data_IF_129192148204
#
_entry.id   IF_129192148204
#
_cell.length_a   1.000
_cell.length_b   1.000
_cell.length_c   1.000
_cell.angle_alpha   90.00
_cell.angle_beta   90.00
_cell.angle_gamma   90.00
#
_symmetry.space_group_name_H-M   'P 1'
#
loop_
_entity.id
_entity.type
_entity.pdbx_description
1 polymer ?
#
# COMPACT_ATOMS: atom_id res chain seq x y z
N UNK A 1 5.42 23.05 -7.12
CA UNK A 1 3.96 22.70 -7.08
C UNK A 1 3.11 21.10 -7.29
N UNK A 2 2.98 20.53 -6.58
CA UNK A 2 2.69 19.43 -6.55
C UNK A 2 1.20 19.27 -6.92
N UNK A 3 1.06 17.81 -8.30
CA UNK A 3 -0.17 17.90 -8.96
C UNK A 3 -0.74 16.54 -7.58
N UNK A 4 -0.82 16.45 -6.79
CA UNK A 4 -1.40 15.51 -6.15
C UNK A 4 -3.32 15.37 -6.53
N UNK A 5 -3.29 14.12 -7.36
CA UNK A 5 -4.40 13.54 -7.60
C UNK A 5 -4.94 12.66 -6.86
N UNK A 6 -6.81 13.14 -6.19
CA UNK A 6 -7.17 12.97 -5.27
C UNK A 6 -8.59 11.96 -5.90
N UNK A 7 -8.62 11.37 -5.60
CA UNK A 7 -9.88 10.08 -6.11
C UNK A 7 -10.77 9.41 -4.83
N UNK A 8 -11.60 10.57 -4.78
CA UNK A 8 -13.01 10.51 -3.54
C UNK A 8 -14.46 9.26 -4.43
N UNK A 9 -14.65 8.42 -3.56
CA UNK A 9 -16.20 8.29 -3.75
C UNK A 9 -17.08 9.17 -3.62
N UNK A 10 -18.05 9.59 -4.43
CA UNK A 10 -18.83 10.83 -4.04
C UNK A 10 -20.20 10.07 -3.95
N UNK A 11 -19.69 9.71 -2.84
CA UNK A 11 -21.21 8.66 -2.57
C UNK A 11 -22.17 8.65 -1.33
N UNK A 12 -21.39 10.18 -0.72
CA UNK A 12 -21.95 11.15 0.20
C UNK A 12 -22.23 12.02 0.43
N UNK A 13 -22.81 12.87 -0.76
CA UNK A 13 -23.70 13.78 -0.36
C UNK A 13 -24.95 14.00 0.13
N UNK A 14 -25.69 14.86 1.27
CA UNK A 14 -26.87 14.58 1.56
C UNK A 14 -26.87 13.87 3.07
N UNK A 15 -26.75 14.13 4.33
CA UNK A 15 -27.13 15.50 4.59
C UNK A 15 -26.82 15.82 5.97
N UNK A 16 -27.18 17.15 6.48
CA UNK A 16 -27.20 18.34 7.27
C UNK A 16 -27.38 17.78 8.78
N UNK A 17 -26.52 18.24 10.04
CA UNK A 17 -26.69 18.46 11.25
C UNK A 17 -27.83 19.32 11.21
N UNK A 18 -28.92 18.29 12.13
CA UNK A 18 -29.42 19.23 13.42
C UNK A 18 -30.54 18.16 14.79
N UNK A 19 -31.04 18.59 15.66
CA UNK A 19 -30.93 18.19 17.00
C UNK A 19 -32.25 17.62 17.35
N UNK A 20 -32.17 17.15 18.78
CA UNK A 20 -33.50 16.86 19.20
C UNK A 20 -35.04 17.11 18.85
N UNK A 21 -35.66 15.91 19.10
CA UNK A 21 -36.82 16.36 20.29
C UNK A 21 -37.94 14.73 19.67
N UNK A 22 -38.42 14.45 20.77
CA UNK A 22 -39.53 13.24 21.62
C UNK A 22 -40.53 12.64 20.73
N UNK A 23 -40.62 11.69 20.16
CA UNK A 23 -41.82 10.80 20.58
C UNK A 23 -43.10 11.06 19.75
N UNK A 24 -43.61 10.46 18.93
CA UNK A 24 -45.16 8.82 19.07
C UNK A 24 -44.86 8.38 17.17
N UNK A 25 -45.97 7.06 17.87
CA UNK A 25 -46.22 5.98 16.84
C UNK A 25 -47.52 6.99 16.00
N UNK A 26 -47.46 6.18 14.98
CA UNK A 26 -48.82 5.94 14.16
C UNK A 26 -48.48 5.71 12.73
N UNK A 27 -48.71 4.03 12.45
CA UNK A 27 -49.42 3.37 11.24
C UNK A 27 -48.90 4.46 9.78
N UNK A 28 -48.34 3.26 9.21
CA UNK A 28 -48.71 3.12 7.78
C UNK A 28 -50.47 3.46 6.89
N UNK A 29 -50.71 3.96 6.01
CA UNK A 29 -51.08 3.11 4.31
C UNK A 29 -50.13 3.44 3.16
N UNK A 30 -49.72 2.48 2.65
CA UNK A 30 -49.69 2.33 1.51
C UNK A 30 -49.70 3.51 0.16
N UNK A 31 -49.04 4.19 -0.80
CA UNK A 31 -48.86 4.45 -1.86
C UNK A 31 -47.87 4.86 -2.68
N UNK A 32 -46.67 4.21 -3.24
CA UNK A 32 -46.57 4.06 -4.72
C UNK A 32 -45.93 4.86 -5.40
N UNK A 33 -44.73 5.19 -5.16
CA UNK A 33 -44.16 5.89 -6.02
C UNK A 33 -42.45 5.00 -5.84
N UNK A 34 -42.92 4.01 -6.90
CA UNK A 34 -41.42 2.50 -7.35
C UNK A 34 -41.04 3.87 -8.39
N UNK A 35 -39.75 4.20 -8.32
CA UNK A 35 -38.83 4.51 -9.54
C UNK A 35 -38.62 3.19 -10.05
N UNK A 36 -39.08 2.94 -11.09
CA UNK A 36 -38.80 1.58 -12.15
C UNK A 36 -37.39 1.98 -12.42
N UNK A 37 -36.58 1.08 -12.06
CA UNK A 37 -35.28 0.72 -12.22
C UNK A 37 -35.54 -0.52 -13.28
N UNK A 38 -36.16 -0.71 -14.37
CA UNK A 38 -36.24 -1.22 -15.57
C UNK A 38 -34.77 -0.93 -16.12
N UNK A 39 -33.62 -1.67 -15.52
CA UNK A 39 -32.59 -1.95 -16.35
C UNK A 39 -32.97 -3.07 -17.39
N UNK A 40 -33.34 -3.31 -18.51
CA UNK A 40 -34.05 -4.19 -19.66
C UNK A 40 -32.61 -4.68 -19.70
N UNK A 41 -32.41 -5.88 -19.15
CA UNK A 41 -31.55 -6.91 -19.24
C UNK A 41 -31.68 -7.43 -21.03
N UNK A 42 -31.50 -6.65 -21.83
CA UNK A 42 -31.03 -6.65 -23.16
C UNK A 42 -30.14 -7.98 -22.77
N UNK A 43 -30.63 -9.45 -23.42
CA UNK A 43 -29.67 -10.47 -23.32
C UNK A 43 -29.10 -10.22 -24.86
N UNK A 44 -28.01 -9.55 -24.83
CA UNK A 44 -27.03 -9.78 -25.79
C UNK A 44 -26.57 -11.30 -25.64
N UNK A 45 -27.18 -11.44 -26.90
CA UNK A 45 -26.96 -13.04 -27.40
C UNK A 45 -25.32 -13.21 -27.31
N UNK A 46 -25.40 -15.06 -26.84
CA UNK A 46 -24.00 -15.43 -27.18
C UNK A 46 -23.31 -15.52 -27.69
N UNK A 47 -23.19 -14.35 -28.73
CA UNK A 47 -21.85 -14.70 -29.73
C UNK A 47 -20.43 -14.32 -28.50
N UNK A 48 -19.82 -15.28 -28.03
CA UNK A 48 -18.39 -14.97 -27.81
C UNK A 48 -17.49 -14.15 -28.50
N UNK A 49 -17.55 -12.78 -28.07
CA UNK A 49 -16.69 -11.77 -28.77
C UNK A 49 -15.53 -12.38 -28.31
N UNK A 50 -14.26 -13.11 -29.32
CA UNK A 50 -12.96 -13.42 -29.13
C UNK A 50 -12.60 -11.75 -29.50
N UNK A 51 -12.10 -11.42 -27.80
CA UNK A 51 -10.89 -10.47 -28.07
C UNK A 51 -9.98 -10.98 -28.71
N UNK A 52 -9.52 -11.11 -30.46
CA UNK A 52 -7.96 -11.19 -30.48
C UNK A 52 -7.27 -10.37 -29.80
N UNK A 53 -6.25 -10.77 -29.10
CA UNK A 53 -5.29 -10.09 -28.72
C UNK A 53 -4.26 -9.39 -29.55
N UNK A 54 -4.74 -7.65 -29.80
CA UNK A 54 -3.71 -7.08 -30.45
C UNK A 54 -2.31 -6.97 -29.76
N UNK A 55 -1.37 -7.56 -30.87
CA UNK A 55 0.08 -7.18 -29.88
C UNK A 55 0.18 -6.11 -30.33
N UNK A 56 0.31 -5.01 -29.21
CA UNK A 56 0.91 -3.50 -29.34
C UNK A 56 2.76 -3.91 -29.59
N UNK A 57 2.94 -3.08 -30.36
CA UNK A 57 4.43 -3.14 -29.79
C UNK A 57 5.34 -2.31 -28.99
N UNK A 58 5.32 -2.65 -27.73
CA UNK A 58 5.64 -1.57 -26.52
C UNK A 58 7.03 -1.00 -27.40
N UNK A 59 7.27 0.18 -26.84
CA UNK A 59 8.46 0.90 -27.08
C UNK A 59 9.11 0.73 -26.19
N UNK A 60 10.75 0.30 -26.24
CA UNK A 60 11.44 0.10 -25.05
C UNK A 60 11.46 1.35 -24.42
N UNK A 61 10.89 1.60 -23.34
CA UNK A 61 11.00 2.89 -22.24
C UNK A 61 12.58 2.50 -21.38
N UNK A 62 12.48 3.90 -21.33
CA UNK A 62 13.89 3.55 -20.08
C UNK A 62 13.11 3.41 -18.68
N UNK A 63 14.23 3.42 -17.49
CA UNK A 63 13.90 2.98 -16.46
C UNK A 63 12.98 3.44 -16.00
N UNK A 64 12.44 5.09 -16.03
CA UNK A 64 11.88 5.70 -15.49
C UNK A 64 10.14 5.84 -16.13
N UNK A 65 9.65 5.47 -17.11
CA UNK A 65 9.14 5.06 -18.19
C UNK A 65 8.69 3.66 -17.61
N UNK A 66 9.45 2.54 -17.21
CA UNK A 66 8.86 0.97 -16.70
C UNK A 66 7.88 1.39 -15.32
N UNK A 67 9.38 2.26 -14.59
CA UNK A 67 8.95 2.14 -13.27
C UNK A 67 7.41 2.85 -12.94
N UNK A 68 7.50 4.33 -13.62
CA UNK A 68 6.04 5.12 -13.34
C UNK A 68 4.84 4.45 -14.00
N UNK A 69 4.91 3.26 -15.06
CA UNK A 69 3.91 2.30 -15.36
C UNK A 69 3.96 1.00 -14.23
N UNK A 70 4.81 0.74 -13.27
CA UNK A 70 4.76 -0.05 -12.00
C UNK A 70 4.15 0.77 -10.97
N UNK A 71 3.97 1.86 -11.31
CA UNK A 71 3.25 2.60 -10.09
C UNK A 71 1.26 3.28 -10.52
N UNK A 72 1.46 3.07 -11.81
CA UNK A 72 0.37 3.49 -12.24
C UNK A 72 -0.51 1.91 -12.63
N UNK A 73 -0.16 0.57 -12.35
CA UNK A 73 -0.56 -0.29 -12.15
C UNK A 73 -1.11 -0.90 -10.81
N UNK A 74 -0.29 -0.47 -9.76
CA UNK A 74 -0.40 -0.74 -8.46
C UNK A 74 -1.55 1.00 -8.58
N UNK A 75 -1.72 1.76 -8.93
CA UNK A 75 -2.66 2.79 -8.47
C UNK A 75 -4.29 2.21 -8.84
N UNK A 76 -4.17 1.77 -9.85
CA UNK A 76 -5.40 1.27 -10.60
C UNK A 76 -5.86 0.11 -9.68
N UNK A 77 -4.76 -0.56 -9.25
CA UNK A 77 -5.13 -2.16 -8.09
C UNK A 77 -5.78 -1.90 -6.61
N UNK A 78 -5.59 -0.31 -6.62
CA UNK A 78 -6.04 -0.11 -4.90
C UNK A 78 -7.71 1.14 -5.63
N UNK A 79 -7.08 1.55 -6.87
CA UNK A 79 -8.50 1.75 -7.04
C UNK A 79 -9.67 0.64 -7.33
N UNK A 80 -9.61 -0.28 -7.93
CA UNK A 80 -10.72 -1.52 -8.17
C UNK A 80 -10.71 -1.96 -6.75
N UNK A 81 -9.57 -2.17 -5.46
CA UNK A 81 -10.07 -2.67 -3.85
C UNK A 81 -11.16 -1.57 -3.46
N UNK A 82 -10.85 -0.56 -3.90
CA UNK A 82 -11.83 0.60 -3.38
C UNK A 82 -12.78 0.75 -4.03
N UNK A 83 -13.61 0.41 -4.61
CA UNK A 83 -14.81 0.44 -5.27
C UNK A 83 -15.16 -0.91 -5.46
N UNK A 84 -14.07 -2.12 -5.05
CA UNK A 84 -14.96 -3.12 -5.24
C UNK A 84 -15.53 -3.55 -3.44
N UNK A 85 -14.61 -3.28 -2.69
CA UNK A 85 -14.59 -3.04 -1.62
C UNK A 85 -16.25 -2.25 -0.89
N UNK A 86 -16.65 -1.67 -1.32
CA UNK A 86 -17.83 -1.08 -0.55
C UNK A 86 -17.08 -0.02 0.44
N UNK A 87 -16.47 0.34 0.43
CA UNK A 87 -15.71 1.18 1.69
C UNK A 87 -16.55 2.46 1.33
N UNK A 88 -17.25 2.76 2.35
CA UNK A 88 -18.12 4.41 2.16
C UNK A 88 -17.37 5.11 2.09
N UNK A 89 -16.04 5.34 2.57
CA UNK A 89 -15.07 6.83 2.59
C UNK A 89 -13.55 5.60 2.81
N UNK A 90 -12.93 6.42 1.45
CA UNK A 90 -11.74 6.08 1.04
C UNK A 90 -10.90 7.57 0.40
N UNK A 91 -10.27 7.79 0.78
CA UNK A 91 -8.96 8.27 -0.45
C UNK A 91 -7.83 8.06 -0.79
N UNK A 92 -7.38 7.64 -1.94
CA UNK A 92 -6.39 7.43 -2.71
C UNK A 92 -5.66 8.47 -3.35
N UNK A 93 -4.11 8.70 -2.94
CA UNK A 93 -3.06 9.63 -3.31
C UNK A 93 -2.18 8.97 -3.90
N UNK A 94 -1.29 9.94 -4.07
CA UNK A 94 0.28 9.68 -5.04
C UNK A 94 0.63 10.84 -4.60
N UNK A 95 1.94 10.22 -4.03
CA UNK A 95 2.93 10.99 -3.79
C UNK A 95 2.79 12.30 -3.14
N UNK A 96 2.18 11.60 -1.92
CA UNK A 96 1.87 12.64 -0.65
C UNK A 96 3.12 12.12 0.24
N UNK A 97 3.66 13.19 0.07
CA UNK A 97 5.11 14.05 1.21
C UNK A 97 4.24 13.50 2.78
N UNK A 98 3.32 13.34 3.18
CA UNK A 98 2.99 13.20 4.39
C UNK A 98 3.42 11.94 5.34
N UNK A 99 3.73 11.12 3.89
CA UNK A 99 4.38 9.43 4.32
C UNK A 99 4.92 8.90 4.06
N UNK A 100 6.06 10.25 4.06
CA UNK A 100 7.79 10.31 3.93
C UNK A 100 8.58 9.53 2.75
N UNK A 101 8.04 7.82 3.24
CA UNK A 101 8.96 6.95 2.09
C UNK A 101 7.83 5.75 1.55
N UNK A 102 6.89 6.47 2.22
CA UNK A 102 5.60 5.38 1.46
C UNK A 102 4.53 6.56 0.98
N UNK A 103 5.20 7.42 0.13
CA UNK A 103 4.38 8.21 0.01
C UNK A 103 4.02 7.94 -1.74
N UNK A 104 4.60 6.95 -2.63
CA UNK A 104 4.13 6.83 -3.69
C UNK A 104 2.65 6.65 -4.33
N UNK A 105 1.82 5.43 -2.91
CA UNK A 105 0.82 5.75 -3.05
C UNK A 105 -0.07 5.66 -1.89
N UNK A 106 -0.96 6.07 -1.07
CA UNK A 106 -1.64 6.29 -0.15
C UNK A 106 -2.62 5.61 -0.11
N UNK A 107 -3.30 4.67 0.52
CA UNK A 107 -4.56 4.49 0.54
C UNK A 107 -5.49 4.55 1.66
N UNK A 108 -6.21 5.74 2.52
CA UNK A 108 -6.62 5.65 3.26
C UNK A 108 -8.37 5.26 3.67
N UNK A 109 -8.57 5.02 4.46
CA UNK A 109 -10.04 4.08 4.77
C UNK A 109 -10.58 4.99 5.90
N UNK A 110 -11.43 4.54 6.27
CA UNK A 110 -12.60 5.12 7.61
C UNK A 110 -11.80 4.33 8.35
N UNK A 111 -11.32 3.19 8.73
CA UNK A 111 -10.84 2.50 9.74
C UNK A 111 -8.91 2.44 9.87
N UNK A 112 -8.71 1.98 8.72
CA UNK A 112 -6.90 2.01 8.40
C UNK A 112 -6.41 2.41 7.24
N UNK A 113 -5.11 2.45 7.22
CA UNK A 113 -4.49 3.05 5.97
C UNK A 113 -3.40 2.15 5.55
N UNK A 114 -2.96 1.96 4.18
CA UNK A 114 -2.36 1.37 3.56
C UNK A 114 -1.14 2.36 3.00
N UNK A 115 0.02 1.96 3.26
CA UNK A 115 1.12 2.82 2.52
C UNK A 115 2.01 2.51 1.78
N UNK A 116 2.46 2.30 0.47
CA UNK A 116 3.04 1.72 -0.23
C UNK A 116 4.15 2.99 -0.81
N UNK A 117 5.53 1.65 -1.18
CA UNK A 117 6.52 2.76 -2.03
C UNK A 117 6.68 1.12 -2.88
N UNK A 118 6.06 1.70 -4.46
CA UNK A 118 6.61 0.81 -5.33
C UNK A 118 7.91 1.19 -5.81
N UNK A 119 9.12 0.04 -6.10
CA UNK A 119 10.30 -0.53 -6.27
C UNK A 119 10.44 -1.01 -7.44
N UNK A 120 10.75 -0.48 -8.95
CA UNK A 120 10.81 -1.15 -9.88
C UNK A 120 12.09 -1.50 -10.27
N UNK A 121 13.10 -2.57 -10.00
CA UNK A 121 13.87 -2.92 -10.85
C UNK A 121 13.74 -3.56 -12.41
N UNK A 122 14.76 -2.44 -13.33
CA UNK A 122 14.74 -3.02 -14.61
C UNK A 122 15.62 -4.50 -14.61
N UNK A 123 16.98 -4.54 -14.18
CA UNK A 123 17.38 -5.69 -13.86
C UNK A 123 16.68 -7.01 -13.15
N UNK A 124 15.20 -7.68 -14.09
CA UNK A 124 14.91 -8.55 -12.76
C UNK A 124 15.42 -9.97 -12.61
N UNK A 125 16.77 -10.25 -12.81
CA UNK A 125 17.84 -11.11 -12.27
C UNK A 125 18.32 -10.82 -11.18
N UNK A 126 18.15 -9.26 -10.64
CA UNK A 126 19.35 -8.45 -9.52
C UNK A 126 17.61 -9.13 -8.36
N UNK A 127 17.76 -10.35 -7.55
CA UNK A 127 17.54 -10.46 -6.62
C UNK A 127 17.68 -9.00 -5.48
N UNK A 128 17.05 -8.88 -3.83
CA UNK A 128 16.54 -8.00 -3.11
C UNK A 128 17.46 -9.05 -1.76
N UNK A 129 18.72 -8.14 -1.42
CA UNK A 129 19.44 -9.52 -0.58
C UNK A 129 19.38 -8.69 0.44
N UNK A 130 20.03 -9.74 1.52
CA UNK A 130 19.99 -8.91 2.87
C UNK A 130 21.10 -7.71 3.23
N UNK A 131 22.18 -7.58 2.63
CA UNK A 131 22.79 -6.20 2.66
C UNK A 131 22.13 -5.19 2.19
N UNK A 132 21.06 -5.63 1.42
CA UNK A 132 20.39 -4.60 0.53
C UNK A 132 19.31 -4.10 1.32
N UNK A 133 18.88 -5.17 2.44
CA UNK A 133 17.91 -4.69 3.42
C UNK A 133 18.30 -4.02 4.96
N UNK A 134 19.96 -4.23 4.79
CA UNK A 134 20.56 -3.95 5.90
C UNK A 134 21.14 -2.66 5.65
N UNK A 135 21.79 -2.12 4.69
CA UNK A 135 22.04 -1.15 4.15
C UNK A 135 21.94 0.30 4.59
N UNK A 136 23.31 0.49 5.10
CA UNK A 136 23.43 2.05 6.07
C UNK A 136 23.51 3.38 5.18
N UNK A 137 23.29 2.90 4.23
CA UNK A 137 24.20 3.96 2.51
C UNK A 137 22.99 5.37 2.42
N UNK A 138 22.52 5.83 3.06
CA UNK A 138 21.30 6.77 1.79
C UNK A 138 21.22 6.92 0.89
N UNK A 139 22.32 6.88 0.01
CA UNK A 139 22.40 7.54 -1.30
C UNK A 139 21.66 6.19 -2.31
N UNK A 140 22.00 5.27 -1.96
CA UNK A 140 21.87 3.59 -3.24
C UNK A 140 21.01 2.57 -2.52
N UNK A 141 20.55 2.54 -1.69
CA UNK A 141 19.84 1.56 -1.07
C UNK A 141 18.58 1.99 -0.70
N UNK A 142 17.69 1.68 -1.98
CA UNK A 142 16.32 1.32 -2.21
C UNK A 142 15.12 0.60 -1.40
N UNK A 143 16.18 -0.81 -0.84
CA UNK A 143 15.24 -1.17 0.06
C UNK A 143 15.51 -1.72 1.67
N UNK A 144 16.47 -0.31 1.90
CA UNK A 144 17.37 -0.27 3.64
C UNK A 144 16.06 -0.35 4.70
N UNK A 145 16.14 -1.31 5.20
CA UNK A 145 14.93 -1.13 6.63
C UNK A 145 15.40 -0.86 7.50
N UNK A 146 16.65 0.23 7.91
CA UNK A 146 16.62 1.09 9.06
C UNK A 146 16.41 2.64 8.00
N UNK A 147 16.34 3.02 7.05
CA UNK A 147 15.72 4.29 6.74
C UNK A 147 13.72 3.86 6.44
N UNK A 148 13.31 2.93 6.36
CA UNK A 148 11.89 2.73 6.38
C UNK A 148 11.98 3.33 7.54
N UNK A 149 12.50 2.41 8.84
CA UNK A 149 12.09 2.59 10.05
C UNK A 149 12.01 4.08 10.63
N UNK A 150 12.88 4.29 10.37
CA UNK A 150 12.54 6.04 11.27
C UNK A 150 11.71 7.01 10.10
N UNK A 151 12.08 6.43 8.71
CA UNK A 151 9.73 7.11 8.15
C UNK A 151 8.57 6.60 8.65
N UNK A 152 8.70 5.19 9.63
CA UNK A 152 7.96 4.83 9.90
C UNK A 152 7.71 5.63 11.53
N UNK A 153 7.97 5.90 12.22
CA UNK A 153 7.73 6.44 13.32
C UNK A 153 8.05 8.13 13.03
N UNK A 154 7.58 8.71 12.52
CA UNK A 154 7.09 9.84 11.53
C UNK A 154 5.56 9.71 11.31
N UNK A 155 5.58 8.80 10.37
CA UNK A 155 4.29 8.47 9.75
C UNK A 155 3.33 7.90 11.05
N UNK A 156 3.67 6.90 11.25
CA UNK A 156 2.89 6.37 12.52
C UNK A 156 1.92 7.27 13.54
N UNK A 157 2.01 8.71 13.32
CA UNK A 157 2.06 9.71 14.35
C UNK A 157 0.75 10.40 13.26
N UNK A 158 0.59 10.27 11.67
CA UNK A 158 -0.37 10.84 11.53
C UNK A 158 -1.32 9.68 10.63
N UNK A 159 -1.15 8.90 10.41
CA UNK A 159 -1.84 7.90 9.79
C UNK A 159 -2.08 6.94 11.15
N UNK A 160 -3.32 6.10 10.51
CA UNK A 160 -3.75 4.72 11.08
C UNK A 160 -3.52 3.36 10.19
N UNK A 161 -2.01 3.27 10.70
CA UNK A 161 -1.79 1.89 9.73
C UNK A 161 -1.52 0.91 9.73
N UNK A 162 -2.59 0.00 8.93
CA UNK A 162 -2.70 -1.12 8.90
C UNK A 162 -1.49 -2.13 8.10
N UNK A 163 -1.26 -1.29 6.98
CA UNK A 163 -0.40 -2.08 6.49
C UNK A 163 0.96 -1.04 6.00
N UNK A 164 2.48 -1.22 5.77
CA UNK A 164 3.32 -0.89 5.34
C UNK A 164 4.37 -1.71 4.30
N UNK A 165 4.12 -1.24 2.69
CA UNK A 165 4.10 -2.58 1.99
C UNK A 165 5.10 -1.87 1.03
N UNK A 166 6.15 -2.14 0.57
CA UNK A 166 7.31 -2.01 -0.53
C UNK A 166 6.55 -3.16 -1.98
N UNK A 167 6.07 -2.89 -2.63
CA UNK A 167 5.50 -3.25 -3.44
C UNK A 167 6.57 -3.30 -5.02
N UNK A 168 7.26 -4.81 -5.40
CA UNK A 168 8.77 -4.61 -5.82
C UNK A 168 8.78 -5.69 -7.12
N UNK A 169 9.05 -5.37 -8.25
CA UNK A 169 8.91 -6.57 -8.94
C UNK A 169 10.18 -7.73 -8.96
N UNK A 170 11.36 -6.91 -7.66
CA UNK A 170 12.33 -7.86 -7.94
C UNK A 170 11.91 -8.65 -6.16
N UNK A 171 12.27 -9.89 -7.06
CA UNK A 171 12.13 -11.45 -5.55
C UNK A 171 13.18 -10.93 -4.63
N UNK A 172 13.48 -11.87 -3.69
CA UNK A 172 14.23 -12.13 -2.61
C UNK A 172 15.03 -13.36 -2.98
N UNK A 173 16.24 -13.05 -2.28
CA UNK A 173 17.64 -13.85 -2.26
C UNK A 173 17.32 -14.85 -0.89
N UNK A 174 16.77 -15.59 -1.45
CA UNK A 174 16.33 -16.75 0.25
C UNK A 174 17.52 -18.07 0.25
N UNK A 175 18.41 -17.04 0.88
CA UNK A 175 19.74 -17.72 0.94
C UNK A 175 19.58 -18.11 2.86
N UNK A 176 20.77 -19.01 2.92
CA UNK A 176 20.51 -19.77 4.55
C UNK A 176 20.32 -18.44 5.84
N UNK A 177 21.11 -17.15 5.39
CA UNK A 177 20.95 -15.51 6.31
C UNK A 177 19.85 -15.41 6.22
N UNK A 178 19.08 -15.22 4.55
CA UNK A 178 17.71 -14.65 4.42
C UNK A 178 16.84 -15.41 5.39
N UNK A 179 16.44 -16.57 5.22
CA UNK A 179 15.95 -17.68 5.95
C UNK A 179 15.76 -17.49 6.94
N UNK A 180 16.83 -17.20 7.80
CA UNK A 180 16.83 -16.96 9.45
C UNK A 180 15.98 -16.21 9.90
N UNK A 181 15.77 -15.00 8.97
CA UNK A 181 14.79 -13.75 9.08
C UNK A 181 13.57 -13.64 8.47
N UNK A 182 13.47 -14.11 7.50
CA UNK A 182 12.09 -13.96 6.22
C UNK A 182 11.11 -15.12 6.55
N UNK A 183 9.57 -14.69 7.14
CA UNK A 183 8.81 -15.46 6.74
C UNK A 183 7.92 -14.84 4.94
N UNK A 184 7.60 -16.34 4.75
CA UNK A 184 6.55 -16.25 3.55
C UNK A 184 5.39 -16.45 3.60
N UNK A 185 4.58 -15.96 3.40
CA UNK A 185 3.23 -15.67 3.37
C UNK A 185 2.65 -15.49 2.34
N UNK A 186 1.38 -15.88 1.87
CA UNK A 186 0.31 -16.10 0.82
C UNK A 186 -0.67 -15.35 1.42
N UNK A 187 -1.08 -14.41 0.99
CA UNK A 187 -2.38 -13.97 1.40
C UNK A 187 -3.56 -14.65 0.61
N UNK A 188 -4.81 -15.20 1.65
CA UNK A 188 -5.84 -15.99 1.16
C UNK A 188 -6.86 -14.84 2.03
N UNK A 189 -7.64 -14.14 1.35
CA UNK A 189 -8.53 -12.84 1.55
C UNK A 189 -8.19 -11.83 2.16
N UNK A 190 -7.41 -10.89 1.97
CA UNK A 190 -6.83 -9.47 2.94
C UNK A 190 -7.19 -8.74 1.51
N UNK A 191 -7.01 -7.39 2.26
CA UNK A 191 -7.53 -6.00 1.49
C UNK A 191 -6.51 -5.81 -0.08
N UNK A 192 -5.01 -6.61 -0.69
CA UNK A 192 -4.87 -6.67 -1.38
C UNK A 192 -4.99 -7.60 -2.46
N UNK A 193 -5.57 -8.58 -1.73
CA UNK A 193 -6.13 -9.84 -2.59
C UNK A 193 -7.15 -9.76 -3.86
N UNK A 194 -6.68 -9.44 -5.42
CA UNK A 194 -7.36 -9.83 -6.80
C UNK A 194 -7.53 -11.09 -7.10
N UNK A 195 -8.35 -11.93 -7.12
CA UNK A 195 -8.25 -12.82 -7.37
C UNK A 195 -8.24 -13.28 -8.30
N UNK A 196 -7.33 -14.29 -8.75
CA UNK A 196 -6.52 -15.19 -9.57
C UNK A 196 -4.99 -14.18 -10.02
N UNK A 197 -4.47 -13.24 -8.56
CA UNK A 197 -3.01 -13.06 -8.93
C UNK A 197 -2.05 -13.78 -7.51
N UNK A 198 -1.59 -14.41 -7.88
CA UNK A 198 -0.80 -15.04 -6.83
C UNK A 198 0.41 -13.92 -6.84
N UNK A 199 0.23 -13.38 -5.20
CA UNK A 199 1.08 -12.48 -4.39
C UNK A 199 1.90 -13.11 -3.38
N UNK A 200 3.30 -12.84 -3.23
CA UNK A 200 4.07 -13.17 -2.14
C UNK A 200 4.34 -12.44 -1.10
N UNK A 201 4.03 -12.42 -0.16
CA UNK A 201 4.24 -11.19 1.22
C UNK A 201 5.62 -11.93 2.01
N UNK A 202 6.56 -11.28 1.92
CA UNK A 202 7.74 -11.01 3.04
C UNK A 202 7.91 -10.56 4.02
N UNK A 203 7.26 -11.44 5.22
CA UNK A 203 7.50 -10.68 6.61
C UNK A 203 8.57 -11.00 7.09
N UNK A 204 9.12 -10.29 8.48
CA UNK A 204 10.11 -10.90 9.28
C UNK A 204 9.81 -11.19 10.51
N UNK A 205 10.92 -12.18 11.08
CA UNK A 205 10.56 -12.54 12.31
C UNK A 205 11.29 -11.80 13.59
N UNK A 206 11.32 -12.13 14.60
CA UNK A 206 11.98 -12.28 15.94
C UNK A 206 13.42 -12.02 15.80
N UNK A 207 13.64 -12.91 14.93
CA UNK A 207 15.67 -12.81 15.13
C UNK A 207 16.15 -12.14 14.59
N UNK A 208 15.58 -10.94 13.38
CA UNK A 208 16.20 -10.09 12.79
C UNK A 208 16.24 -9.06 13.42
N UNK A 209 15.59 -8.34 14.62
CA UNK A 209 15.40 -7.46 15.35
C UNK A 209 16.76 -6.72 16.00
N UNK A 210 17.50 -7.85 16.38
CA UNK A 210 18.97 -7.44 17.16
C UNK A 210 19.96 -6.78 15.86
N UNK A 211 19.88 -7.56 14.94
CA UNK A 211 20.55 -7.02 13.71
C UNK A 211 20.40 -5.73 12.73
N UNK A 212 18.98 -5.54 12.55
CA UNK A 212 17.86 -4.45 12.68
C UNK A 212 18.36 -2.76 13.34
N UNK A 213 18.30 -3.47 14.42
CA UNK A 213 18.83 -2.01 15.45
C UNK A 213 20.11 -1.62 15.40
N UNK A 214 21.28 -2.47 15.60
CA UNK A 214 22.71 -2.26 15.29
C UNK A 214 22.54 -1.37 13.67
N UNK A 215 21.93 -1.49 12.69
CA UNK A 215 22.13 -1.47 11.48
C UNK A 215 21.22 0.25 11.36
N UNK A 216 20.31 0.31 12.34
CA UNK A 216 19.25 1.71 12.77
C UNK A 216 20.56 2.62 13.48
N UNK A 217 21.15 2.06 14.46
CA UNK A 217 22.18 2.93 15.24
C UNK A 217 23.30 3.47 14.12
N UNK A 218 23.82 2.76 13.67
CA UNK A 218 24.79 2.67 12.33
C UNK A 218 23.83 3.78 11.36
N UNK A 219 22.95 3.65 11.08
CA UNK A 219 22.36 4.68 10.44
C UNK A 219 21.92 6.27 10.94
N UNK A 220 21.05 6.37 11.83
CA UNK A 220 21.20 7.07 12.63
C UNK A 220 22.28 7.95 12.73
N UNK A 221 23.82 6.91 12.91
CA UNK A 221 24.77 8.09 13.55
C UNK A 221 25.89 8.27 11.93
N UNK A 222 25.30 7.90 10.79
CA UNK A 222 26.03 8.46 9.82
C UNK A 222 25.03 9.31 8.86
N UNK A 223 23.68 9.55 9.28
CA UNK A 223 22.55 9.99 8.24
C UNK A 223 22.30 11.20 9.00
N UNK A 224 21.63 10.87 10.32
CA UNK A 224 20.36 11.84 10.95
C UNK A 224 20.99 12.39 12.35
N UNK A 225 22.42 12.32 12.61
CA UNK A 225 22.58 13.26 14.26
C UNK A 225 22.34 14.44 13.73
N UNK A 226 22.79 15.32 12.76
CA UNK A 226 22.14 16.09 12.52
C UNK A 226 20.86 17.32 12.46
N UNK A 227 19.46 16.17 12.54
CA UNK A 227 18.25 16.45 12.12
C UNK A 227 17.05 16.42 13.33
N UNK A 228 17.75 16.58 14.52
CA UNK A 228 16.95 16.59 15.84
C UNK A 228 16.26 15.55 16.05
N UNK A 229 16.29 14.18 15.39
CA UNK A 229 15.98 13.08 15.88
C UNK A 229 16.39 12.87 17.12
N UNK A 230 15.37 12.33 17.94
CA UNK A 230 15.66 11.38 19.52
C UNK A 230 16.58 10.31 19.23
N UNK A 231 17.27 9.95 19.69
CA UNK A 231 17.68 8.32 19.92
C UNK A 231 17.37 7.45 20.38
N UNK A 232 16.56 8.01 21.53
CA UNK A 232 15.37 6.97 21.76
C UNK A 232 14.31 6.59 21.32
N UNK A 233 14.07 6.88 20.35
CA UNK A 233 13.22 6.15 18.99
C UNK A 233 14.20 4.81 18.77
N UNK A 234 15.20 4.58 18.75
CA UNK A 234 15.98 3.26 19.21
C UNK A 234 15.83 2.51 20.05
N UNK A 235 14.84 1.87 19.53
CA UNK A 235 14.19 0.48 21.13
C UNK A 235 13.79 -0.51 20.09
N UNK A 236 14.08 -1.72 21.10
CA UNK A 236 13.46 -3.35 20.65
C UNK A 236 12.00 -2.92 20.37
N UNK A 237 11.31 -2.23 20.86
CA UNK A 237 9.78 -2.65 20.87
C UNK A 237 9.69 -1.31 19.99
N UNK A 238 9.69 -0.40 19.48
CA UNK A 238 9.57 0.33 18.32
C UNK A 238 10.32 -0.04 16.84
N UNK A 239 11.39 -1.23 17.26
CA UNK A 239 11.60 -2.05 15.95
C UNK A 239 10.66 -3.26 15.41
N UNK A 240 10.31 -3.63 16.81
CA UNK A 240 9.10 -4.73 16.40
C UNK A 240 7.34 -4.14 16.27
N UNK A 241 7.21 -2.89 16.86
CA UNK A 241 6.12 -2.02 16.15
C UNK A 241 6.07 -1.83 14.76
N UNK A 242 7.19 -1.26 14.16
CA UNK A 242 7.43 -1.01 12.95
C UNK A 242 7.69 -2.44 11.48
N UNK A 243 7.73 -3.78 12.53
CA UNK A 243 7.65 -4.77 11.67
C UNK A 243 5.91 -5.57 11.84
N UNK A 244 5.63 -5.15 12.73
CA UNK A 244 4.05 -5.20 12.76
C UNK A 244 3.09 -4.54 11.50
N UNK A 245 2.96 -4.00 10.99
CA UNK A 245 2.45 -3.44 9.39
C UNK A 245 3.93 -3.94 8.56
N UNK A 246 4.67 -4.02 8.68
CA UNK A 246 5.37 -4.10 7.16
C UNK A 246 5.81 -5.36 6.50
N UNK A 247 5.53 -5.16 5.27
CA UNK A 247 5.79 -6.35 4.37
C UNK A 247 6.27 -5.62 2.74
N UNK A 248 7.10 -6.55 2.97
CA UNK A 248 7.82 -6.85 1.16
C UNK A 248 6.90 -7.62 0.40
N UNK A 249 5.82 -6.99 -0.85
CA UNK A 249 5.00 -7.50 -2.06
C UNK A 249 5.43 -7.83 -3.44
N UNK A 250 6.33 -8.75 -3.80
CA UNK A 250 6.23 -9.47 -5.28
C UNK A 250 4.75 -10.01 -5.77
#
# INVERSE_FOLDING_TARGET
MCNCWFFCCPCCCDDVFESEYSLTTVSSPHRSSRIPYACEKTYLSNEEIKFERRQFSKKKGSAGIEGGLFQINLLTMFLIIGLKQQYCRWLLSTENEEAEKFDDIVFETGFSDILVQAKYRLNKNKKITIEDLFSTNSKNDDFSLPKYFFSFEVVKKKFTVEYIVICTNADIKLDEQMRAFVNTKRLENDMMHLEGMDYTFYTFNDCIISELEKNVRKYYADNLQCKNIDENIISTENIKDFFGPFAIVF
#
